data_IF_625003850383
#
_entry.id   IF_625003850383
#
_cell.length_a   1.000
_cell.length_b   1.000
_cell.length_c   1.000
_cell.angle_alpha   90.00
_cell.angle_beta   90.00
_cell.angle_gamma   90.00
#
_symmetry.space_group_name_H-M   'P 1'
#
loop_
_entity.id
_entity.type
_entity.pdbx_description
1 polymer ?
#
# COMPACT_ATOMS: atom_id res chain seq x y z
N UNK A 1 0.45 -34.15 -4.38
CA UNK A 1 0.22 -32.68 -4.63
C UNK A 1 1.09 -31.87 -4.83
N UNK A 2 0.77 -30.86 -5.57
CA UNK A 2 1.60 -29.95 -6.37
C UNK A 2 1.81 -28.68 -4.79
N UNK A 3 3.03 -29.05 -4.24
CA UNK A 3 3.17 -27.35 -3.30
C UNK A 3 2.62 -26.66 -3.82
N UNK A 4 2.07 -25.87 -3.05
CA UNK A 4 2.25 -23.97 -2.62
C UNK A 4 3.01 -23.45 -2.75
N UNK A 5 3.34 -22.46 -3.56
CA UNK A 5 4.97 -22.12 -3.53
C UNK A 5 4.41 -20.75 -3.08
N UNK A 6 3.73 -19.54 -3.31
CA UNK A 6 3.68 -18.36 -3.60
C UNK A 6 1.61 -18.42 -3.19
N UNK A 7 1.15 -17.68 -1.59
CA UNK A 7 -0.13 -16.82 -1.63
C UNK A 7 -0.29 -15.58 -1.05
N UNK A 8 -0.93 -14.63 -2.06
CA UNK A 8 -0.57 -13.32 -2.11
C UNK A 8 -2.56 -12.98 -2.47
N UNK A 9 -2.06 -11.42 -1.65
CA UNK A 9 -3.47 -10.75 -2.15
C UNK A 9 -3.68 -9.39 -3.01
N UNK A 10 -3.73 -9.51 -3.84
CA UNK A 10 -3.75 -7.90 -4.73
C UNK A 10 -5.07 -6.93 -4.13
N UNK A 11 -4.79 -5.65 -3.97
CA UNK A 11 -5.45 -4.64 -3.30
C UNK A 11 -5.82 -3.77 -4.20
N UNK A 12 -7.03 -3.54 -4.68
CA UNK A 12 -7.22 -2.83 -5.34
C UNK A 12 -8.32 -1.34 -4.42
N UNK A 13 -7.56 -0.39 -4.67
CA UNK A 13 -8.38 1.00 -3.88
C UNK A 13 -9.40 1.47 -4.88
N UNK A 14 -10.23 2.14 -3.65
CA UNK A 14 -11.84 2.47 -4.39
C UNK A 14 -11.53 3.88 -5.44
N UNK A 15 -10.37 4.06 -5.46
CA UNK A 15 -10.53 5.79 -6.15
C UNK A 15 -9.45 5.36 -7.34
N UNK A 16 -9.17 4.12 -7.39
CA UNK A 16 -8.12 4.09 -9.09
C UNK A 16 -9.70 4.20 -10.47
N UNK A 17 -9.98 5.45 -11.36
CA UNK A 17 -10.31 6.20 -12.16
C UNK A 17 -8.55 5.81 -13.07
N UNK A 18 -9.01 4.71 -14.04
CA UNK A 18 -7.96 3.71 -15.05
C UNK A 18 -8.77 4.35 -16.09
N UNK A 19 -8.12 5.67 -16.89
CA UNK A 19 -8.81 5.63 -18.14
C UNK A 19 -8.26 4.51 -18.62
N UNK A 20 -9.17 3.90 -19.80
CA UNK A 20 -9.27 2.78 -20.78
C UNK A 20 -7.24 2.57 -21.55
N UNK A 21 -6.72 1.75 -21.44
CA UNK A 21 -5.75 1.69 -22.02
C UNK A 21 -4.73 2.00 -21.44
N UNK A 22 -4.28 2.39 -20.08
CA UNK A 22 -3.63 2.39 -19.00
C UNK A 22 -3.13 1.26 -18.63
N UNK A 23 -1.95 0.38 -18.41
CA UNK A 23 -1.87 -0.68 -17.37
C UNK A 23 -1.58 -0.22 -16.12
N UNK A 24 -2.67 -1.45 -15.51
CA UNK A 24 -2.19 -0.80 -13.66
C UNK A 24 -0.93 -1.44 -13.17
N UNK A 25 -0.13 -0.92 -12.87
CA UNK A 25 1.48 -1.47 -13.02
C UNK A 25 1.49 -1.56 -11.04
N UNK A 26 1.23 -0.96 -10.64
CA UNK A 26 1.02 -0.75 -9.14
C UNK A 26 0.61 -0.87 -8.29
N UNK A 27 -0.42 -2.26 -8.11
CA UNK A 27 -1.32 -2.41 -7.23
C UNK A 27 -0.19 -2.87 -5.82
N UNK A 28 -1.37 -2.26 -4.87
CA UNK A 28 -0.39 -3.09 -3.87
C UNK A 28 -0.93 -4.53 -3.30
N UNK A 29 0.12 -5.33 -2.83
CA UNK A 29 0.21 -6.91 -2.89
C UNK A 29 0.50 -7.23 -1.33
N UNK A 30 0.08 -7.73 -0.69
CA UNK A 30 0.31 -8.35 0.30
C UNK A 30 0.88 -9.84 0.36
N UNK A 31 1.50 -10.32 0.90
CA UNK A 31 1.69 -12.13 1.14
C UNK A 31 1.60 -12.69 1.95
N UNK A 32 1.00 -13.61 1.86
CA UNK A 32 0.39 -14.36 2.79
C UNK A 32 1.07 -15.78 3.32
N UNK A 33 1.40 -16.21 3.91
CA UNK A 33 1.75 -16.99 5.01
C UNK A 33 1.87 -18.17 5.29
N UNK A 34 1.89 -19.35 5.48
CA UNK A 34 1.34 -20.60 6.31
C UNK A 34 2.68 -20.83 7.25
N UNK A 35 2.92 -20.33 8.82
CA UNK A 35 3.96 -19.82 9.10
C UNK A 35 3.63 -21.27 10.61
N UNK A 36 2.41 -21.57 10.40
CA UNK A 36 2.02 -23.03 11.14
C UNK A 36 1.89 -24.40 10.77
N UNK A 37 2.21 -24.29 8.97
CA UNK A 37 1.68 -25.37 8.63
C UNK A 37 0.62 -26.39 8.47
N UNK A 38 -0.72 -25.37 9.02
CA UNK A 38 -1.90 -25.96 9.03
C UNK A 38 -2.70 -25.99 7.54
N UNK A 39 -1.90 -24.67 6.85
CA UNK A 39 -2.81 -25.27 5.66
C UNK A 39 -3.45 -23.54 5.11
N UNK A 40 -3.48 -22.60 6.03
CA UNK A 40 -4.13 -21.45 6.37
C UNK A 40 -3.16 -20.67 6.20
N UNK A 41 -3.18 -19.92 4.92
CA UNK A 41 -2.27 -18.68 4.57
C UNK A 41 -2.99 -17.39 5.24
N UNK A 42 -2.13 -16.85 5.64
CA UNK A 42 -2.40 -15.61 6.56
C UNK A 42 -1.45 -14.41 6.38
N UNK A 43 -1.96 -12.95 6.57
CA UNK A 43 -1.20 -11.85 6.50
C UNK A 43 -1.49 -10.41 6.87
N UNK A 44 -1.03 -9.37 7.07
CA UNK A 44 -1.64 -8.10 7.25
C UNK A 44 -1.18 -6.92 6.23
N UNK A 45 -2.77 -6.40 6.06
CA UNK A 45 -2.68 -5.35 5.16
C UNK A 45 -3.31 -4.18 6.16
N UNK A 46 -2.40 -2.84 6.22
CA UNK A 46 -2.94 -1.78 6.50
C UNK A 46 -3.21 -0.69 6.10
N UNK A 47 -3.02 -0.86 4.33
CA UNK A 47 -2.92 0.11 3.59
C UNK A 47 -4.76 0.62 3.07
N UNK A 48 -5.52 0.69 4.51
CA UNK A 48 -6.88 0.61 4.02
C UNK A 48 -7.54 2.28 4.79
N UNK A 49 -7.06 3.24 4.25
CA UNK A 49 -7.12 4.48 4.55
C UNK A 49 -7.74 5.60 3.40
N UNK A 50 -8.51 5.34 2.69
CA UNK A 50 -9.05 5.89 1.83
C UNK A 50 -10.55 5.27 2.08
N UNK A 51 -11.72 6.66 2.16
CA UNK A 51 -13.04 5.99 1.94
C UNK A 51 -13.56 4.88 0.93
N UNK A 52 -14.26 4.07 1.01
CA UNK A 52 -14.84 3.47 -0.65
C UNK A 52 -14.29 2.09 0.07
N UNK A 53 -15.12 1.15 -1.24
CA UNK A 53 -14.86 -0.08 -1.64
C UNK A 53 -13.75 -0.71 -2.04
N UNK A 54 -12.71 -0.90 -1.07
CA UNK A 54 -11.10 -1.99 -1.85
C UNK A 54 -11.63 -3.10 -1.62
N UNK A 55 -11.34 -3.67 -3.23
CA UNK A 55 -11.76 -5.04 -4.10
C UNK A 55 -10.15 -5.31 -3.00
N UNK A 56 -10.29 -7.16 -2.86
CA UNK A 56 -9.35 -8.10 -2.55
C UNK A 56 -8.96 -9.16 -3.88
N UNK A 57 -8.02 -9.43 -4.06
CA UNK A 57 -8.32 -10.70 -5.10
C UNK A 57 -7.07 -11.72 -4.04
N UNK A 58 -7.37 -12.54 -3.73
CA UNK A 58 -6.28 -13.91 -3.38
C UNK A 58 -6.00 -14.36 -4.38
N UNK A 59 -4.51 -14.82 -4.30
CA UNK A 59 -3.93 -15.37 -5.51
C UNK A 59 -2.70 -16.24 -4.65
N UNK A 60 -3.12 -17.53 -5.87
CA UNK A 60 -2.01 -18.57 -5.52
C UNK A 60 -1.80 -19.25 -6.57
N UNK A 61 -0.10 -19.50 -6.48
CA UNK A 61 0.84 -20.19 -7.46
C UNK A 61 1.47 -21.65 -7.15
N UNK A 62 1.46 -22.90 -7.32
CA UNK A 62 1.79 -23.71 -7.12
C UNK A 62 2.69 -24.16 -8.04
N UNK A 63 4.16 -24.96 -7.60
CA UNK A 63 5.30 -25.61 -8.75
C UNK A 63 4.38 -26.49 -9.44
N UNK A 64 4.43 -26.16 -11.20
CA UNK A 64 4.10 -27.21 -12.12
C UNK A 64 5.22 -28.27 -12.31
N UNK A 65 5.02 -29.02 -13.65
CA UNK A 65 6.22 -29.90 -13.92
C UNK A 65 7.22 -29.90 -13.85
N UNK A 66 7.61 -28.54 -14.18
CA UNK A 66 8.35 -27.95 -14.06
C UNK A 66 9.43 -26.11 -13.60
N UNK A 67 10.16 -26.29 -13.32
CA UNK A 67 10.29 -24.81 -12.66
C UNK A 67 9.84 -23.78 -13.11
N UNK A 68 10.26 -23.82 -14.13
CA UNK A 68 9.64 -22.51 -15.47
C UNK A 68 7.86 -22.77 -15.56
N UNK A 69 7.06 -23.85 -15.23
CA UNK A 69 5.34 -23.91 -15.02
C UNK A 69 4.89 -23.55 -14.29
N UNK A 70 4.59 -22.21 -13.18
CA UNK A 70 4.00 -21.83 -12.52
C UNK A 70 2.23 -22.30 -12.62
N UNK A 71 1.74 -23.23 -12.08
CA UNK A 71 0.25 -22.92 -12.19
C UNK A 71 -0.37 -22.03 -11.16
N UNK A 72 -1.22 -21.45 -11.73
CA UNK A 72 -2.19 -20.07 -11.04
C UNK A 72 -3.53 -20.50 -11.06
N UNK A 73 -3.78 -20.43 -9.52
CA UNK A 73 -5.63 -20.93 -9.63
C UNK A 73 -6.10 -19.57 -9.72
N UNK A 74 -7.47 -19.62 -9.88
CA UNK A 74 -8.68 -18.92 -10.14
C UNK A 74 -8.39 -18.40 -8.98
N UNK A 75 -8.55 -16.56 -9.08
CA UNK A 75 -8.24 -15.72 -8.06
C UNK A 75 -9.64 -16.09 -7.40
N UNK A 76 -9.93 -15.71 -5.69
CA UNK A 76 -11.06 -15.37 -5.13
C UNK A 76 -11.11 -14.59 -4.70
N UNK A 77 -12.35 -13.61 -4.84
CA UNK A 77 -12.22 -12.25 -4.59
C UNK A 77 -13.06 -11.44 -3.85
N UNK A 78 -13.08 -11.07 -2.60
CA UNK A 78 -13.60 -10.40 -1.88
C UNK A 78 -13.52 -8.21 -1.83
N UNK A 79 -14.32 -7.93 -0.89
CA UNK A 79 -14.70 -6.34 -0.85
C UNK A 79 -14.59 -5.78 0.88
N UNK A 80 -13.38 -4.77 1.35
CA UNK A 80 -13.89 -4.11 2.39
C UNK A 80 -14.19 -2.81 2.40
N UNK A 81 -15.28 -2.45 2.57
CA UNK A 81 -15.59 -1.34 2.46
C UNK A 81 -15.30 -0.30 4.29
N UNK A 82 -14.58 0.60 3.39
CA UNK A 82 -14.05 1.64 4.66
C UNK A 82 -14.62 2.82 4.59
N UNK A 83 -15.46 2.51 5.70
CA UNK A 83 -16.99 3.86 5.98
C UNK A 83 -16.54 5.02 6.23
N UNK A 84 -14.91 5.12 6.35
CA UNK A 84 -14.28 6.20 7.10
C UNK A 84 -12.74 6.67 6.45
N UNK A 85 -12.42 7.10 5.25
CA UNK A 85 -10.94 7.44 5.32
C UNK A 85 -10.20 8.78 6.24
N UNK A 86 -9.17 8.38 6.54
CA UNK A 86 -8.40 9.73 6.73
C UNK A 86 -8.31 10.27 5.22
N UNK A 87 -8.96 11.03 4.96
CA UNK A 87 -8.83 11.68 3.58
C UNK A 87 -7.17 12.34 3.55
N UNK A 88 -6.72 11.62 2.50
CA UNK A 88 -5.44 11.83 2.55
C UNK A 88 -4.56 13.36 2.65
N UNK A 89 -4.30 14.07 3.97
CA UNK A 89 -4.25 15.30 4.13
C UNK A 89 -2.94 15.27 3.58
N UNK A 90 -2.98 16.81 2.71
CA UNK A 90 -0.78 16.72 2.28
C UNK A 90 -0.12 17.20 3.20
N UNK A 91 0.59 16.18 3.17
CA UNK A 91 1.23 16.34 4.56
C UNK A 91 1.35 16.35 5.95
N UNK A 92 0.27 15.08 5.99
CA UNK A 92 0.32 14.15 7.22
C UNK A 92 1.29 12.98 6.66
N UNK A 93 2.32 12.93 7.61
CA UNK A 93 3.33 11.77 7.26
C UNK A 93 2.86 10.90 8.26
N UNK A 94 2.38 11.04 9.36
CA UNK A 94 2.31 9.88 10.30
C UNK A 94 0.57 9.17 10.65
N UNK A 95 0.04 9.59 9.80
CA UNK A 95 -1.18 8.93 8.96
C UNK A 95 -2.44 9.28 10.52
N UNK A 96 -1.83 10.53 11.27
CA UNK A 96 -3.11 10.95 12.41
C UNK A 96 -4.26 11.95 12.20
N UNK A 97 -4.54 12.06 10.49
CA UNK A 97 -5.30 12.57 10.16
C UNK A 97 -4.96 14.59 10.51
N UNK A 98 -3.81 14.72 10.57
CA UNK A 98 -3.61 16.11 11.18
C UNK A 98 -2.51 16.22 10.16
N UNK A 99 -1.96 17.76 9.64
CA UNK A 99 -1.22 18.36 9.15
C UNK A 99 -0.16 18.58 10.53
N UNK A 100 0.98 18.75 10.80
CA UNK A 100 1.79 19.05 11.95
C UNK A 100 3.16 18.71 12.30
N UNK A 101 3.99 19.32 13.16
CA UNK A 101 5.44 19.34 13.52
C UNK A 101 5.97 17.94 13.25
N UNK A 102 5.06 16.71 14.25
CA UNK A 102 5.01 15.30 13.86
C UNK A 102 5.46 15.20 12.73
N UNK A 103 4.41 15.11 11.47
CA UNK A 103 4.85 14.76 9.69
C UNK A 103 6.30 15.39 9.44
N UNK A 104 6.72 17.06 10.21
CA UNK A 104 7.81 17.43 9.15
C UNK A 104 9.24 16.82 10.20
N UNK A 105 9.19 16.36 11.14
CA UNK A 105 10.14 15.68 11.93
C UNK A 105 10.30 13.85 10.97
N UNK A 106 9.14 13.46 10.80
CA UNK A 106 9.30 12.60 10.24
C UNK A 106 9.98 12.82 8.47
N UNK A 107 9.62 14.35 7.27
CA UNK A 107 10.10 14.21 6.50
C UNK A 107 11.71 14.34 6.58
N UNK A 108 12.32 15.16 7.57
CA UNK A 108 13.09 15.55 7.70
C UNK A 108 14.05 14.13 7.89
N UNK A 109 13.77 13.02 9.03
CA UNK A 109 14.79 11.80 9.01
C UNK A 109 14.64 11.27 7.99
N UNK A 110 13.61 11.22 6.98
CA UNK A 110 13.67 10.64 5.84
C UNK A 110 14.70 10.83 4.70
N UNK A 111 15.04 12.51 4.81
CA UNK A 111 15.91 13.62 4.30
C UNK A 111 17.29 13.10 4.73
N UNK A 112 17.29 12.75 5.62
CA UNK A 112 19.07 12.36 6.43
C UNK A 112 18.73 10.80 6.21
N UNK A 113 18.27 10.11 5.71
CA UNK A 113 18.63 8.86 5.12
C UNK A 113 17.89 7.76 6.27
N UNK A 114 17.44 8.33 7.07
CA UNK A 114 16.92 7.34 7.81
C UNK A 114 15.68 6.33 7.00
N UNK A 115 15.71 5.06 7.13
CA UNK A 115 14.34 4.36 6.55
C UNK A 115 13.68 4.44 6.92
N UNK A 116 12.41 5.29 6.96
CA UNK A 116 11.17 4.48 7.41
C UNK A 116 10.72 3.35 7.45
N UNK A 117 9.88 2.30 8.89
CA UNK A 117 9.32 1.22 7.61
C UNK A 117 7.70 1.75 7.89
N UNK A 118 7.58 2.50 8.04
CA UNK A 118 5.90 2.73 7.99
C UNK A 118 4.92 2.90 6.88
N UNK A 119 5.33 3.64 5.61
CA UNK A 119 4.38 3.40 4.60
C UNK A 119 4.49 2.55 3.36
N UNK A 120 3.66 2.32 2.52
CA UNK A 120 3.68 1.40 1.60
C UNK A 120 3.36 2.39 -0.11
N UNK A 121 2.68 3.58 0.24
CA UNK A 121 2.17 4.13 -0.65
C UNK A 121 2.65 5.88 -0.85
N UNK A 122 3.67 6.05 -1.13
CA UNK A 122 4.03 7.94 -0.79
C UNK A 122 3.09 8.54 -2.05
N UNK A 123 2.78 7.68 -3.26
CA UNK A 123 2.18 8.77 -4.74
C UNK A 123 1.11 8.68 -4.01
N UNK A 124 0.49 7.71 -3.84
CA UNK A 124 -1.36 7.27 -3.88
C UNK A 124 -1.84 7.62 -2.28
N UNK A 125 -1.11 8.52 -1.08
CA UNK A 125 -1.42 9.07 0.30
C UNK A 125 -1.43 10.58 -0.01
N UNK A 126 -1.36 11.16 -0.92
CA UNK A 126 -1.07 12.55 -1.17
C UNK A 126 -0.42 13.44 -0.47
N UNK A 127 0.80 12.67 -0.05
CA UNK A 127 1.98 13.01 1.35
C UNK A 127 3.30 13.35 -0.11
N UNK A 128 3.10 12.91 -0.92
CA UNK A 128 4.42 13.27 -2.08
C UNK A 128 3.90 14.82 -2.81
N UNK A 129 4.58 15.65 -1.89
CA UNK A 129 3.93 17.10 -2.15
C UNK A 129 4.62 17.92 -3.58
N UNK A 130 5.44 17.15 -4.22
CA UNK A 130 6.33 17.65 -5.25
C UNK A 130 5.79 16.47 -6.46
N UNK A 131 5.58 15.24 -6.61
CA UNK A 131 5.18 14.58 -7.50
C UNK A 131 6.77 13.90 -7.52
N UNK A 132 7.42 13.38 -6.39
CA UNK A 132 8.92 12.78 -7.15
C UNK A 132 9.07 11.00 -5.86
N UNK A 133 7.84 10.87 -5.71
CA UNK A 133 7.46 9.79 -5.44
C UNK A 133 8.26 9.35 -3.82
N UNK A 134 8.86 10.30 -2.97
CA UNK A 134 9.25 10.21 -2.00
C UNK A 134 8.67 11.33 -0.96
N UNK A 135 9.52 10.62 0.55
CA UNK A 135 9.01 11.97 1.25
C UNK A 135 10.03 12.45 2.15
N UNK A 136 10.65 13.76 1.69
CA UNK A 136 11.93 14.63 2.24
C UNK A 136 11.64 16.03 2.39
N UNK A 137 12.38 16.72 2.09
CA UNK A 137 12.51 18.12 1.83
C UNK A 137 11.40 18.78 1.57
N UNK A 138 11.37 18.21 0.42
CA UNK A 138 10.00 19.12 0.22
C UNK A 138 8.71 19.10 0.97
N UNK A 139 8.23 17.90 1.42
CA UNK A 139 7.32 17.76 2.38
C UNK A 139 7.74 18.48 3.53
N UNK A 140 8.93 18.13 4.12
CA UNK A 140 9.20 19.03 5.13
C UNK A 140 8.81 20.50 4.99
N UNK A 141 9.14 20.78 4.10
CA UNK A 141 8.76 22.65 4.10
C UNK A 141 7.32 23.00 3.30
N UNK A 142 6.65 21.82 2.85
CA UNK A 142 5.55 22.03 2.40
C UNK A 142 4.72 22.30 4.41
N UNK A 143 4.88 21.33 4.74
CA UNK A 143 4.16 20.86 6.25
C UNK A 143 4.63 21.99 7.28
N UNK A 144 5.72 22.69 7.27
CA UNK A 144 6.14 23.77 8.08
C UNK A 144 5.79 25.03 7.75
N UNK A 145 5.41 25.12 6.42
CA UNK A 145 4.62 26.69 5.73
C UNK A 145 3.36 26.46 6.18
N UNK A 146 2.48 25.16 6.29
CA UNK A 146 0.93 25.08 6.56
C UNK A 146 0.92 25.21 8.10
N UNK A 147 1.96 24.59 8.69
CA UNK A 147 1.78 25.34 10.79
C UNK A 147 1.90 26.45 10.33
N UNK A 148 2.37 27.55 9.50
CA UNK A 148 2.76 28.46 9.79
C UNK A 148 1.91 29.80 9.68
N UNK A 149 0.80 29.43 9.32
CA UNK A 149 -0.77 30.14 8.28
C UNK A 149 -1.50 30.52 9.23
#
# INVERSE_FOLDING_TARGET
LNPVFRVWAVITPPDIAYAPGDPVTDLPVAELTDPDGDGIYEGEYKGFFREGTYGISFCAASKGVSERDALYAVPVRTSVIQTKGSQALKGDLDGNGETGLADAVIALKVSSGEALNFWYDYTASGIDVNGDGKAGIHEAVYILREIAK
#
